data_IF_740049335799
#
_entry.id   IF_740049335799
#
_cell.length_a   1.000
_cell.length_b   1.000
_cell.length_c   1.000
_cell.angle_alpha   90.00
_cell.angle_beta   90.00
_cell.angle_gamma   90.00
#
_symmetry.space_group_name_H-M   'P 1'
#
loop_
_entity.id
_entity.type
_entity.pdbx_description
1 polymer ?
#
# COMPACT_ATOMS: atom_id res chain seq x y z
N UNK A 1 8.51 -18.64 3.21
CA UNK A 1 7.85 -17.56 2.26
C UNK A 1 7.14 -18.95 1.27
N UNK A 2 5.71 -18.25 1.29
CA UNK A 2 5.10 -19.10 -0.11
C UNK A 2 5.45 -18.78 -1.35
N UNK A 3 5.68 -19.23 -2.12
CA UNK A 3 6.43 -19.58 -3.36
C UNK A 3 5.34 -19.94 -4.55
N UNK A 4 4.76 -18.84 -4.96
CA UNK A 4 3.79 -19.09 -6.13
C UNK A 4 4.45 -18.39 -7.21
N UNK A 5 4.06 -19.55 -8.58
CA UNK A 5 4.71 -18.69 -10.06
C UNK A 5 3.44 -17.76 -10.18
N UNK A 6 2.48 -17.70 -9.84
CA UNK A 6 1.46 -16.58 -10.60
C UNK A 6 1.99 -15.36 -9.48
N UNK A 7 2.39 -15.27 -8.62
CA UNK A 7 2.31 -13.87 -7.27
C UNK A 7 3.75 -14.02 -6.91
N UNK A 8 4.39 -12.54 -6.52
CA UNK A 8 5.38 -11.87 -6.07
C UNK A 8 5.21 -11.53 -4.65
N UNK A 9 5.63 -12.39 -3.56
CA UNK A 9 4.76 -11.87 -2.35
C UNK A 9 6.13 -10.98 -1.65
N UNK A 10 5.54 -9.72 -1.43
CA UNK A 10 7.18 -8.59 -0.56
C UNK A 10 6.48 -8.75 0.98
N UNK A 11 7.57 -9.32 1.65
CA UNK A 11 7.38 -9.13 3.10
C UNK A 11 7.95 -7.93 3.44
N UNK A 12 6.91 -7.74 4.90
CA UNK A 12 7.02 -6.44 5.28
C UNK A 12 7.59 -6.45 6.57
N UNK A 13 8.29 -5.83 6.83
CA UNK A 13 9.23 -5.73 8.45
C UNK A 13 8.23 -4.49 8.96
N UNK A 14 8.37 -4.84 10.24
CA UNK A 14 8.34 -3.45 11.43
C UNK A 14 8.46 -2.46 10.98
N UNK A 15 9.81 -1.99 10.48
CA UNK A 15 10.58 -0.60 9.64
C UNK A 15 9.59 -0.50 8.76
N UNK A 16 9.45 -1.50 7.93
CA UNK A 16 8.49 -0.38 6.62
C UNK A 16 7.43 -0.07 7.47
N UNK A 17 6.64 -1.06 8.41
CA UNK A 17 5.31 -0.69 8.50
C UNK A 17 5.37 0.50 9.41
N UNK A 18 6.49 0.89 10.00
CA UNK A 18 6.66 1.77 11.06
C UNK A 18 6.58 3.49 9.90
N UNK A 19 7.77 3.43 9.37
CA UNK A 19 7.51 4.19 7.80
C UNK A 19 6.69 4.42 7.14
N UNK A 20 5.88 3.49 6.76
CA UNK A 20 4.81 3.40 6.02
C UNK A 20 3.64 4.35 7.04
N UNK A 21 3.49 4.30 8.41
CA UNK A 21 3.03 5.00 8.89
C UNK A 21 2.71 6.27 9.16
N UNK A 22 4.23 6.32 9.58
CA UNK A 22 4.78 8.22 9.18
C UNK A 22 4.29 8.78 8.12
N UNK A 23 4.63 8.52 7.01
CA UNK A 23 4.34 8.89 5.56
C UNK A 23 3.52 8.65 4.81
N UNK A 24 2.11 8.11 5.48
CA UNK A 24 0.80 8.42 5.46
C UNK A 24 -0.27 8.26 6.58
N UNK A 25 -0.27 7.61 7.51
CA UNK A 25 -1.24 8.01 8.73
C UNK A 25 -1.08 9.10 9.43
N UNK A 26 0.25 9.17 9.74
CA UNK A 26 0.44 10.81 10.20
C UNK A 26 0.35 12.10 9.51
N UNK A 27 0.44 12.02 8.22
CA UNK A 27 0.65 13.08 7.40
C UNK A 27 -0.74 13.15 6.48
N UNK A 28 -1.21 12.16 6.72
CA UNK A 28 -2.68 12.24 5.88
C UNK A 28 -3.96 11.67 6.88
N UNK A 29 -3.71 12.42 8.30
CA UNK A 29 -4.62 12.09 9.55
C UNK A 29 -5.80 12.39 9.39
N UNK A 30 -6.22 13.52 8.61
CA UNK A 30 -7.62 13.48 8.27
C UNK A 30 -7.91 12.41 7.18
N UNK A 31 -7.58 11.34 6.54
CA UNK A 31 -7.91 10.23 5.67
C UNK A 31 -8.05 9.26 6.05
N UNK A 32 -9.18 8.39 6.23
CA UNK A 32 -9.54 6.89 7.16
C UNK A 32 -8.62 6.06 6.71
N UNK A 33 -7.47 6.30 6.33
CA UNK A 33 -6.53 5.21 5.67
C UNK A 33 -6.31 4.19 6.79
N UNK A 34 -5.86 2.43 6.80
CA UNK A 34 -5.49 1.97 7.44
C UNK A 34 -3.92 1.63 7.37
N UNK A 35 -3.39 0.74 8.34
CA UNK A 35 -2.02 0.35 8.73
C UNK A 35 -1.61 -0.49 7.19
N UNK A 36 -2.36 -1.08 6.80
CA UNK A 36 -2.58 -2.19 5.47
C UNK A 36 -2.90 -1.18 4.51
N UNK A 37 -3.23 0.26 4.19
CA UNK A 37 -3.30 0.43 2.78
C UNK A 37 -1.83 1.62 3.26
N UNK A 38 -1.61 2.31 4.35
CA UNK A 38 -0.41 3.05 4.29
C UNK A 38 0.75 1.57 3.98
N UNK A 39 0.73 0.85 4.23
CA UNK A 39 1.57 -0.19 3.79
C UNK A 39 1.96 -0.42 2.69
N UNK A 40 0.70 -0.96 1.72
CA UNK A 40 0.18 -1.43 0.15
C UNK A 40 0.75 -0.16 -0.33
N UNK A 41 0.26 1.70 -0.45
CA UNK A 41 0.52 2.46 -0.87
C UNK A 41 2.84 2.96 -0.53
N UNK A 42 3.25 2.29 0.36
CA UNK A 42 4.17 2.28 0.74
C UNK A 42 4.71 1.85 -0.65
N UNK A 43 4.55 0.24 -0.50
CA UNK A 43 5.10 -0.48 -1.31
C UNK A 43 4.85 -0.07 -3.28
N UNK A 44 4.05 -0.25 -2.74
CA UNK A 44 3.30 0.04 -4.48
C UNK A 44 4.67 1.18 -5.08
N UNK A 45 4.53 2.43 -3.98
CA UNK A 45 5.25 3.52 -4.82
C UNK A 45 6.92 2.91 -4.64
N UNK A 46 7.16 2.15 -3.85
CA UNK A 46 8.99 1.66 -3.80
C UNK A 46 9.15 0.93 -5.18
N UNK A 47 7.86 -0.12 -5.38
CA UNK A 47 8.12 -1.16 -6.47
C UNK A 47 7.54 -0.44 -7.69
N UNK A 48 7.37 1.25 -7.98
CA UNK A 48 6.86 1.62 -9.28
C UNK A 48 5.49 1.05 -9.83
N UNK A 49 4.56 0.42 -9.08
CA UNK A 49 3.48 0.16 -9.41
C UNK A 49 2.01 1.22 -9.09
N UNK A 50 1.28 1.27 -10.15
CA UNK A 50 0.64 2.19 -10.21
C UNK A 50 -1.50 1.77 -10.31
N UNK A 51 -1.03 0.85 -10.25
CA UNK A 51 -2.54 0.23 -10.93
C UNK A 51 -2.27 -0.64 -9.52
N UNK A 52 -3.95 -0.74 -8.58
CA UNK A 52 -4.17 -1.69 -7.64
C UNK A 52 -5.48 -2.49 -7.91
N UNK A 53 -5.61 -3.75 -7.64
CA UNK A 53 -6.76 -4.89 -7.70
C UNK A 53 -7.20 -4.39 -6.39
N UNK A 54 -8.21 -3.61 -6.32
CA UNK A 54 -8.74 -2.91 -4.75
C UNK A 54 -9.83 -2.90 -5.47
N UNK A 55 -11.25 -2.99 -4.43
CA UNK A 55 -12.38 -2.25 -4.45
C UNK A 55 -12.55 -1.05 -3.48
N UNK A 56 -12.06 -0.33 -3.13
CA UNK A 56 -12.08 0.83 -2.01
C UNK A 56 -11.64 2.51 -2.62
N UNK A 57 -11.82 2.83 -2.55
CA UNK A 57 -11.76 4.21 -2.97
C UNK A 57 -10.14 4.69 -2.29
N UNK A 58 -9.82 3.96 -1.63
CA UNK A 58 -8.80 4.59 -0.36
C UNK A 58 -7.40 4.50 -1.18
N UNK A 59 -7.11 3.84 -2.43
CA UNK A 59 -6.45 3.49 -3.20
C UNK A 59 -6.24 4.92 -4.10
N UNK A 60 -7.26 5.06 -4.29
CA UNK A 60 -7.88 6.67 -5.51
C UNK A 60 -7.14 7.69 -5.11
N UNK A 61 -7.94 7.70 -3.86
CA UNK A 61 -7.30 9.01 -3.06
C UNK A 61 -5.60 9.32 -2.88
N UNK A 62 -4.88 7.57 -2.43
CA UNK A 62 -3.84 8.03 -2.52
C UNK A 62 -2.80 8.13 -3.85
N UNK A 63 -3.81 8.52 -4.72
CA UNK A 63 -2.93 8.50 -6.36
C UNK A 63 -2.84 7.22 -6.98
N UNK A 64 -3.53 5.67 -7.17
CA UNK A 64 -3.59 5.11 -7.62
C UNK A 64 -4.77 4.47 -8.42
N UNK A 65 -4.29 3.89 -9.60
CA UNK A 65 -5.77 3.40 -10.78
C UNK A 65 -6.32 2.27 -10.22
N UNK A 66 -7.31 1.84 -10.03
CA UNK A 66 -8.37 0.45 -9.68
C UNK A 66 -8.01 -0.23 -11.49
N UNK A 67 -7.85 -1.72 -11.13
CA UNK A 67 -7.98 -2.40 -12.25
C UNK A 67 -9.39 -2.33 -12.44
N UNK A 68 -9.83 -2.66 -13.62
CA UNK A 68 -11.88 -3.12 -14.38
C UNK A 68 -11.46 -4.27 -14.55
#
# INVERSE_FOLDING_TARGET
MLTDPAYDWLDVTVQVASEAAAAWLEKFHDQPFSLTDAVSFQLMRREGLTHALAFDQDFVTAGFELLE
#
